data_IF_936103352004
#
_entry.id   IF_936103352004
#
_cell.length_a   1.000
_cell.length_b   1.000
_cell.length_c   1.000
_cell.angle_alpha   90.00
_cell.angle_beta   90.00
_cell.angle_gamma   90.00
#
_symmetry.space_group_name_H-M   'P 1'
#
loop_
_entity.id
_entity.type
_entity.pdbx_description
1 polymer ?
#
# COMPACT_ATOMS: atom_id res chain seq x y z
N UNK A 1 15.06 -19.11 6.12
CA UNK A 1 13.16 -19.17 4.81
C UNK A 1 12.27 -18.71 5.50
N UNK A 2 11.66 -19.18 6.77
CA UNK A 2 10.81 -18.86 7.39
C UNK A 2 10.37 -17.23 7.62
N UNK A 3 11.59 -17.04 8.43
CA UNK A 3 11.49 -15.50 8.42
C UNK A 3 11.13 -14.62 7.01
N UNK A 4 11.89 -14.83 6.17
CA UNK A 4 11.70 -14.19 4.87
C UNK A 4 10.37 -14.21 4.25
N UNK A 5 9.52 -15.19 4.19
CA UNK A 5 8.28 -16.16 3.52
C UNK A 5 7.15 -15.07 4.72
N UNK A 6 7.36 -15.19 6.16
CA UNK A 6 6.45 -13.70 7.57
C UNK A 6 6.87 -12.41 6.79
N UNK A 7 8.24 -11.63 5.78
CA UNK A 7 8.08 -10.92 5.70
C UNK A 7 7.50 -10.04 4.58
N UNK A 8 7.65 -11.52 3.54
CA UNK A 8 6.94 -10.89 2.30
C UNK A 8 5.67 -11.05 2.47
N UNK A 9 5.17 -12.03 3.28
CA UNK A 9 3.36 -12.13 3.98
C UNK A 9 3.12 -10.86 4.26
N UNK A 10 3.96 -10.61 4.77
CA UNK A 10 3.50 -9.02 5.97
C UNK A 10 3.43 -7.94 5.03
N UNK A 11 4.48 -7.92 4.27
CA UNK A 11 4.35 -6.37 2.84
C UNK A 11 3.27 -6.83 1.84
N UNK A 12 2.81 -7.92 1.47
CA UNK A 12 1.61 -7.80 0.61
C UNK A 12 0.30 -7.50 1.61
N UNK A 13 0.43 -6.12 2.14
CA UNK A 13 -0.63 -5.54 2.44
C UNK A 13 -1.64 -5.40 2.01
N UNK A 14 -3.22 -4.64 2.56
CA UNK A 14 -4.54 -4.09 1.88
C UNK A 14 -3.76 -3.08 0.70
N UNK A 15 -2.92 -2.37 0.79
CA UNK A 15 -2.62 -1.21 0.23
C UNK A 15 -2.84 -2.04 -1.78
N UNK A 16 -2.61 -3.28 -2.00
CA UNK A 16 -2.82 -3.92 -3.39
C UNK A 16 -3.75 -3.33 -3.88
N UNK A 17 -5.21 -3.52 -3.35
CA UNK A 17 -6.07 -3.17 -3.93
C UNK A 17 -6.56 -2.08 -4.68
N UNK A 18 -6.09 -1.02 -3.61
CA UNK A 18 -6.43 0.17 -3.42
C UNK A 18 -5.65 1.19 -4.14
N UNK A 19 -4.06 1.15 -4.15
CA UNK A 19 -3.22 1.66 -4.83
C UNK A 19 -3.25 1.10 -6.29
N UNK A 20 -3.62 -0.20 -7.16
CA UNK A 20 -3.86 -0.44 -7.85
C UNK A 20 -4.98 0.32 -8.55
N UNK A 21 -6.08 0.02 -7.96
CA UNK A 21 -7.15 1.42 -8.74
C UNK A 21 -7.01 2.92 -8.91
N UNK A 22 -6.17 3.13 -8.23
CA UNK A 22 -5.80 4.86 -7.80
C UNK A 22 -4.46 4.73 -9.00
N UNK A 23 -3.44 3.93 -9.38
CA UNK A 23 -2.80 3.81 -10.00
C UNK A 23 -3.39 3.61 -11.72
N UNK A 24 -4.26 2.73 -12.30
CA UNK A 24 -4.88 2.80 -13.21
C UNK A 24 -5.78 3.44 -13.49
N UNK A 25 -6.32 4.60 -12.75
CA UNK A 25 -7.09 5.52 -12.76
C UNK A 25 -6.22 6.94 -13.61
N UNK A 26 -4.81 7.48 -12.70
CA UNK A 26 -3.72 7.49 -12.97
C UNK A 26 -2.93 7.52 -14.16
N UNK A 27 -2.70 6.84 -14.74
CA UNK A 27 -1.70 6.55 -15.82
C UNK A 27 -2.33 5.27 -16.90
N UNK A 28 -1.71 5.52 -17.92
CA UNK A 28 -1.77 4.39 -18.54
C UNK A 28 -0.60 3.30 -18.54
N UNK A 29 -0.51 1.95 -19.24
CA UNK A 29 0.47 1.03 -18.63
C UNK A 29 1.77 1.25 -18.51
N UNK A 30 2.49 2.06 -19.97
CA UNK A 30 3.39 2.40 -19.95
C UNK A 30 4.12 3.60 -18.84
N UNK A 31 3.64 4.62 -18.89
CA UNK A 31 3.65 5.23 -17.94
C UNK A 31 3.41 4.61 -16.50
N UNK A 32 2.79 4.15 -15.90
CA UNK A 32 2.25 3.18 -14.79
C UNK A 32 3.96 1.98 -14.89
N UNK A 33 4.37 1.53 -15.75
CA UNK A 33 5.15 0.54 -15.48
C UNK A 33 7.10 1.49 -15.21
N UNK A 34 7.11 2.48 -15.64
CA UNK A 34 8.24 3.48 -15.67
C UNK A 34 8.09 3.61 -14.36
N UNK A 35 7.40 4.09 -13.56
CA UNK A 35 6.80 5.41 -12.43
C UNK A 35 7.16 3.64 -11.25
N UNK A 36 6.72 2.70 -11.47
CA UNK A 36 6.40 1.51 -10.05
C UNK A 36 8.54 0.73 -10.68
N UNK A 37 9.04 1.01 -11.88
CA UNK A 37 10.59 0.52 -11.98
C UNK A 37 11.21 1.65 -11.09
N UNK A 38 11.01 3.17 -11.30
CA UNK A 38 11.32 4.20 -10.33
C UNK A 38 11.93 4.11 -8.91
N UNK A 39 9.97 4.00 -8.64
CA UNK A 39 9.93 3.21 -7.34
C UNK A 39 10.75 1.84 -6.56
N UNK A 40 10.68 0.87 -7.21
CA UNK A 40 11.52 -0.28 -6.78
C UNK A 40 12.99 0.39 -7.04
N UNK A 41 13.46 0.94 -7.25
CA UNK A 41 14.85 1.30 -7.58
C UNK A 41 14.98 2.04 -6.20
N UNK A 42 14.12 2.95 -5.66
CA UNK A 42 14.21 3.71 -4.51
C UNK A 42 14.14 3.07 -3.68
N UNK A 43 12.87 1.89 -3.45
CA UNK A 43 13.10 1.06 -2.01
C UNK A 43 13.93 0.24 -2.28
N UNK A 44 14.79 -0.56 -3.24
CA UNK A 44 16.04 -1.04 -3.32
C UNK A 44 17.06 -0.93 -2.51
N UNK A 45 17.45 0.58 -3.27
CA UNK A 45 18.68 1.52 -2.31
C UNK A 45 18.56 1.38 -1.16
N UNK A 46 17.22 1.94 -0.68
CA UNK A 46 16.84 2.26 0.57
C UNK A 46 17.31 0.91 1.46
N UNK A 47 16.78 -0.03 0.95
CA UNK A 47 16.72 -1.38 1.86
C UNK A 47 17.99 -1.97 1.56
N UNK A 48 19.08 -1.95 1.20
CA UNK A 48 20.57 -2.26 0.68
C UNK A 48 21.52 -1.26 1.46
N UNK A 49 21.05 0.13 2.07
CA UNK A 49 21.57 0.74 2.48
C UNK A 49 21.30 0.89 4.02
N UNK A 50 20.30 0.14 4.56
CA UNK A 50 19.96 -0.30 6.01
C UNK A 50 20.46 -1.76 5.89
N UNK A 51 20.89 -2.48 5.07
CA UNK A 51 21.18 -3.57 5.13
C UNK A 51 22.87 -3.42 5.55
N UNK A 52 23.28 -2.81 4.68
CA UNK A 52 24.90 -2.02 5.09
C UNK A 52 24.99 -1.44 6.07
N UNK A 53 24.49 -0.72 6.82
CA UNK A 53 24.33 -0.64 7.96
C UNK A 53 23.94 -1.06 9.06
N UNK A 54 22.77 -2.03 9.11
CA UNK A 54 23.30 -3.06 9.81
C UNK A 54 24.12 -4.29 10.23
N UNK A 55 24.78 -4.50 9.22
CA UNK A 55 26.25 -5.56 8.87
C UNK A 55 27.31 -4.37 9.24
N UNK A 56 27.74 -3.65 9.30
CA UNK A 56 28.56 -2.37 9.78
C UNK A 56 28.44 -2.06 11.08
N UNK A 57 27.20 -1.98 11.91
CA UNK A 57 26.74 -1.21 13.36
C UNK A 57 26.00 -2.71 13.77
N UNK A 58 26.46 -3.91 14.11
CA UNK A 58 26.03 -4.94 14.54
C UNK A 58 26.14 -4.78 16.06
N UNK A 59 26.54 -3.53 16.70
CA UNK A 59 26.38 -2.94 18.08
C UNK A 59 24.99 -2.34 18.51
N UNK A 60 24.32 -1.86 17.45
CA UNK A 60 22.87 -1.00 17.61
C UNK A 60 22.17 -2.00 17.46
N UNK A 61 21.54 -3.22 18.24
CA UNK A 61 20.43 -3.84 17.83
C UNK A 61 19.29 -3.28 18.50
N UNK A 62 18.75 -1.98 18.14
CA UNK A 62 17.74 -1.49 18.79
C UNK A 62 16.76 -0.72 17.72
N UNK A 63 17.14 -1.46 16.26
CA UNK A 63 16.52 -0.91 15.27
C UNK A 63 16.63 0.38 14.46
N UNK A 64 16.04 0.77 14.11
CA UNK A 64 16.11 1.98 13.30
C UNK A 64 16.55 3.01 13.84
N UNK A 65 15.78 3.49 15.00
CA UNK A 65 16.04 4.26 16.07
C UNK A 65 17.68 4.62 16.51
N UNK A 66 18.30 3.42 16.96
CA UNK A 66 19.41 3.62 17.18
C UNK A 66 20.72 3.80 16.29
N UNK A 67 19.94 3.83 15.00
CA UNK A 67 21.31 4.06 14.31
C UNK A 67 20.74 6.14 13.74
N UNK A 68 19.67 6.47 14.46
CA UNK A 68 19.30 7.97 14.09
C UNK A 68 20.03 8.33 15.46
N UNK A 69 19.64 8.06 16.66
CA UNK A 69 20.70 7.97 18.14
C UNK A 69 22.33 8.54 18.04
N UNK A 70 22.89 6.95 17.16
CA UNK A 70 24.26 7.44 16.62
C UNK A 70 24.79 8.68 15.87
N UNK A 71 23.77 8.77 14.79
CA UNK A 71 23.90 9.79 14.24
C UNK A 71 23.82 11.40 14.46
N UNK A 72 22.80 11.77 15.34
CA UNK A 72 22.32 12.86 15.76
C UNK A 72 22.46 12.95 16.96
N UNK A 73 22.49 12.25 18.13
CA UNK A 73 22.63 11.95 19.68
C UNK A 73 21.19 11.82 19.97
N UNK A 74 21.24 11.70 21.43
CA UNK A 74 19.33 11.61 21.46
C UNK A 74 18.23 12.05 21.37
N UNK A 75 18.31 13.53 21.07
CA UNK A 75 17.24 14.39 19.98
C UNK A 75 16.85 13.29 18.95
N UNK A 76 17.87 13.49 18.34
CA UNK A 76 17.55 12.36 16.73
C UNK A 76 17.12 11.36 17.22
N UNK A 77 17.02 10.05 18.10
CA UNK A 77 16.74 9.18 18.65
C UNK A 77 14.72 9.43 18.75
N UNK A 78 14.95 10.36 19.74
CA UNK A 78 13.39 10.91 20.18
C UNK A 78 12.75 11.40 18.78
N UNK A 79 12.80 11.98 17.68
CA UNK A 79 12.51 12.67 16.71
C UNK A 79 11.70 11.08 16.16
N UNK A 80 13.33 10.57 15.68
CA UNK A 80 12.56 9.41 14.81
C UNK A 80 11.93 8.33 15.84
N UNK A 81 11.78 7.77 16.88
CA UNK A 81 11.01 7.33 17.68
C UNK A 81 9.61 8.23 17.73
N UNK A 82 8.82 9.42 17.73
CA UNK A 82 7.57 10.46 17.76
C UNK A 82 7.07 10.02 16.12
N UNK A 83 8.35 10.33 15.19
CA UNK A 83 7.79 10.17 13.96
C UNK A 83 7.13 8.57 13.09
N UNK A 84 7.78 7.79 14.26
CA UNK A 84 7.57 6.31 13.92
C UNK A 84 6.31 6.44 14.39
N UNK A 85 6.15 6.80 15.85
CA UNK A 85 5.06 6.42 16.49
C UNK A 85 3.41 6.84 15.76
N UNK A 86 4.35 8.55 15.04
CA UNK A 86 2.64 8.86 14.62
C UNK A 86 2.31 8.55 13.45
N UNK A 87 3.36 7.96 12.87
CA UNK A 87 3.11 7.73 11.46
C UNK A 87 2.23 6.04 11.43
N UNK A 88 3.13 5.56 12.72
CA UNK A 88 2.07 4.01 12.70
C UNK A 88 0.27 4.37 13.14
N UNK A 89 0.30 5.61 14.09
CA UNK A 89 -0.95 6.04 14.53
C UNK A 89 -2.37 6.31 13.05
N UNK A 90 -1.04 7.31 12.44
CA UNK A 90 -2.27 7.69 11.35
C UNK A 90 -2.33 6.34 9.61
N UNK A 91 -1.21 5.73 9.94
CA UNK A 91 -1.41 4.57 9.10
C UNK A 91 -1.89 3.84 9.42
N UNK A 92 -3.02 3.46 10.30
CA UNK A 92 -4.05 2.76 11.00
C UNK A 92 -5.28 3.46 11.00
N UNK A 93 -4.84 4.87 11.09
CA UNK A 93 -6.26 5.69 10.48
C UNK A 93 -6.97 5.42 9.00
N UNK A 94 -5.61 5.45 8.22
CA UNK A 94 -5.82 5.68 6.65
C UNK A 94 -6.14 4.28 6.30
N UNK A 95 -5.76 3.44 6.74
CA UNK A 95 -6.39 1.31 6.90
C UNK A 95 -7.76 1.49 7.43
N UNK A 96 -8.46 2.04 8.30
CA UNK A 96 -9.54 2.54 8.81
C UNK A 96 -10.55 2.71 7.33
N UNK A 97 -10.28 3.66 7.36
CA UNK A 97 -10.84 4.68 6.21
C UNK A 97 -10.79 3.94 5.21
N UNK A 98 -10.16 3.17 4.16
CA UNK A 98 -9.81 2.52 3.26
C UNK A 98 -10.97 1.53 3.25
N UNK A 99 -10.76 0.94 4.80
CA UNK A 99 -11.92 -0.61 4.79
C UNK A 99 -13.52 0.12 4.79
N UNK A 100 -13.71 1.27 5.15
CA UNK A 100 -14.94 2.09 4.95
C UNK A 100 -15.33 2.37 3.68
N UNK A 101 -14.49 2.86 3.02
CA UNK A 101 -15.12 2.97 1.69
C UNK A 101 -14.81 1.62 0.74
N UNK A 102 -14.09 0.66 1.00
CA UNK A 102 -15.15 -0.71 0.40
C UNK A 102 -15.95 -0.96 0.93
N UNK A 103 -16.50 -0.56 2.14
CA UNK A 103 -17.90 -0.83 2.64
C UNK A 103 -18.91 -0.29 1.62
N UNK A 104 -18.46 0.80 1.33
CA UNK A 104 -19.08 2.24 0.92
C UNK A 104 -19.80 1.47 -0.96
N UNK A 105 -18.79 1.24 -1.34
CA UNK A 105 -18.62 0.28 -2.21
C UNK A 105 -20.01 -0.86 -3.04
N UNK A 106 -20.32 -1.32 -1.70
CA UNK A 106 -21.74 -2.04 -1.61
C UNK A 106 -22.48 -1.95 -1.03
N UNK A 107 -22.70 -0.65 0.15
CA UNK A 107 -23.87 -0.02 0.59
C UNK A 107 -23.44 1.55 0.92
N UNK A 108 -23.75 2.30 -0.22
CA UNK A 108 -23.59 3.77 -0.92
C UNK A 108 -24.01 4.18 0.04
N UNK A 109 -25.59 4.19 0.62
CA UNK A 109 -26.38 4.16 1.32
C UNK A 109 -25.83 4.73 2.39
N UNK A 110 -25.49 4.00 2.76
CA UNK A 110 -24.99 4.25 4.20
C UNK A 110 -23.37 4.48 4.81
N UNK A 111 -22.33 4.39 3.68
CA UNK A 111 -21.53 4.73 4.23
C UNK A 111 -20.55 5.55 2.98
N UNK A 112 -21.30 5.79 1.71
CA UNK A 112 -20.92 7.02 0.81
C UNK A 112 -19.85 6.44 0.59
N UNK A 113 -18.62 7.84 0.74
CA UNK A 113 -17.29 7.78 0.39
C UNK A 113 -16.21 7.24 1.67
N UNK A 114 -16.98 6.51 2.52
CA UNK A 114 -16.41 6.07 4.03
C UNK A 114 -16.00 7.16 4.18
N UNK A 115 -16.46 8.90 4.74
CA UNK A 115 -15.75 9.75 5.51
C UNK A 115 -16.63 10.47 5.91
N UNK A 116 -17.99 10.06 5.98
CA UNK A 116 -19.17 10.03 6.81
C UNK A 116 -19.09 9.68 8.04
N UNK A 117 -19.65 10.62 8.89
CA UNK A 117 -20.02 10.34 10.60
C UNK A 117 -20.33 8.71 11.03
N UNK A 118 -21.25 8.27 10.71
CA UNK A 118 -21.52 6.66 10.36
C UNK A 118 -20.16 5.92 10.35
N UNK A 119 -19.86 6.33 9.11
CA UNK A 119 -18.32 5.16 9.07
C UNK A 119 -17.26 5.36 9.86
N UNK A 120 -17.37 6.91 10.84
CA UNK A 120 -16.38 6.94 11.35
C UNK A 120 -16.56 6.21 12.72
N UNK A 121 -17.46 6.49 13.07
CA UNK A 121 -17.84 5.39 14.06
C UNK A 121 -17.98 3.78 14.11
N UNK A 122 -18.48 3.28 13.06
CA UNK A 122 -18.10 1.79 12.57
C UNK A 122 -16.75 1.39 13.04
N UNK A 123 -15.96 2.11 11.54
CA UNK A 123 -14.49 2.30 12.06
C UNK A 123 -13.75 2.09 13.00
N UNK A 124 -14.36 3.46 14.52
CA UNK A 124 -13.67 3.31 15.84
C UNK A 124 -14.02 1.88 16.29
N UNK A 125 -15.17 1.32 16.27
CA UNK A 125 -16.19 0.54 16.74
C UNK A 125 -15.02 -0.70 16.08
N UNK A 126 -15.05 -1.11 14.99
CA UNK A 126 -14.20 -2.32 14.24
C UNK A 126 -12.77 -2.22 14.72
N UNK A 127 -12.11 -1.49 15.16
CA UNK A 127 -10.77 -1.03 15.61
C UNK A 127 -10.85 -1.13 17.13
N UNK A 128 -11.33 -1.09 17.96
CA UNK A 128 -11.89 -1.59 18.97
C UNK A 128 -12.00 -3.42 19.56
N UNK A 129 -13.03 -3.54 18.26
CA UNK A 129 -13.42 -5.16 18.60
C UNK A 129 -11.85 -6.01 17.95
N UNK A 130 -11.04 -5.60 17.06
CA UNK A 130 -10.10 -6.20 16.51
C UNK A 130 -8.93 -5.98 17.44
N UNK A 131 -8.46 -4.22 18.04
CA UNK A 131 -7.14 -4.89 19.37
C UNK A 131 -7.60 -5.94 20.60
N UNK A 132 -9.23 -5.60 21.18
CA UNK A 132 -9.60 -6.52 21.86
C UNK A 132 -9.29 -8.27 21.61
N UNK A 133 -9.54 -8.28 20.49
CA UNK A 133 -9.42 -9.72 19.72
C UNK A 133 -8.17 -10.20 19.66
N UNK A 134 -7.02 -9.42 19.30
CA UNK A 134 -5.57 -9.23 19.31
C UNK A 134 -5.35 -9.49 20.94
N UNK A 135 -5.89 -8.80 21.89
CA UNK A 135 -5.09 -8.50 23.32
C UNK A 135 -5.54 -9.80 24.14
N UNK A 136 -6.44 -10.85 23.28
CA UNK A 136 -7.17 -11.76 24.00
C UNK A 136 -6.09 -13.69 23.91
N UNK A 137 -5.28 -13.24 22.70
CA UNK A 137 -4.05 -14.22 22.70
C UNK A 137 -3.05 -14.07 21.27
N UNK A 138 -2.11 -14.74 21.21
CA UNK A 138 -1.56 -15.04 20.25
C UNK A 138 -1.69 -15.80 19.18
N UNK A 139 -2.62 -16.75 19.46
CA UNK A 139 -3.49 -17.35 18.93
C UNK A 139 -4.35 -17.02 17.87
N UNK A 140 -5.42 -15.98 18.85
CA UNK A 140 -6.15 -15.56 17.96
C UNK A 140 -5.57 -14.32 16.99
N UNK A 141 -4.46 -14.00 17.39
CA UNK A 141 -3.67 -12.71 16.49
C UNK A 141 -2.97 -14.01 15.07
N UNK A 142 -2.66 -14.58 15.05
CA UNK A 142 -2.14 -15.61 13.95
C UNK A 142 -3.70 -16.28 13.35
N UNK A 143 -4.45 -16.45 13.94
CA UNK A 143 -5.69 -17.08 12.98
C UNK A 143 -6.48 -16.17 11.76
N UNK A 144 -6.25 -14.94 12.60
CA UNK A 144 -7.01 -13.79 11.67
C UNK A 144 -5.85 -13.06 10.86
N UNK A 145 -4.72 -13.81 11.05
CA UNK A 145 -3.97 -13.04 10.20
C UNK A 145 -3.86 -14.07 8.84
N UNK A 146 -4.01 -15.34 8.96
CA UNK A 146 -4.09 -16.23 8.18
C UNK A 146 -5.16 -16.82 7.51
N UNK A 147 -6.66 -16.09 7.56
CA UNK A 147 -7.88 -15.55 7.23
C UNK A 147 -7.36 -14.38 6.02
N UNK A 148 -6.84 -13.88 6.80
CA UNK A 148 -6.36 -12.12 5.84
C UNK A 148 -5.71 -12.86 4.54
N UNK A 149 -4.53 -13.62 4.85
CA UNK A 149 -4.26 -13.90 3.86
C UNK A 149 -4.58 -14.85 3.08
N UNK A 150 -5.67 -15.69 3.23
CA UNK A 150 -6.34 -16.13 2.39
C UNK A 150 -7.54 -15.57 1.50
N UNK A 151 -7.84 -14.34 2.00
CA UNK A 151 -8.75 -13.43 1.84
C UNK A 151 -8.02 -12.73 0.70
N UNK A 152 -7.05 -12.41 0.95
CA UNK A 152 -5.94 -11.27 0.03
C UNK A 152 -5.95 -12.60 -0.92
N UNK A 153 -5.15 -13.63 -1.11
CA UNK A 153 -4.58 -14.21 -2.35
C UNK A 153 -5.52 -14.80 -3.27
N UNK A 154 -7.19 -15.38 -3.05
CA UNK A 154 -8.13 -15.63 -3.74
C UNK A 154 -8.77 -14.95 -4.47
N UNK A 155 -8.68 -13.61 -4.21
CA UNK A 155 -9.25 -12.90 -4.96
C UNK A 155 -7.94 -12.50 -6.13
N UNK A 156 -6.74 -12.37 -5.78
CA UNK A 156 -5.74 -11.66 -6.43
C UNK A 156 -5.40 -12.89 -7.60
N UNK A 157 -5.57 -14.05 -7.07
CA UNK A 157 -5.69 -15.47 -8.42
C UNK A 157 -6.73 -15.68 -9.08
N UNK A 158 -8.08 -15.12 -8.52
CA UNK A 158 -9.35 -15.41 -9.50
C UNK A 158 -9.10 -13.46 -10.51
N UNK A 159 -8.40 -12.74 -10.06
CA UNK A 159 -8.07 -11.76 -11.01
C UNK A 159 -7.31 -11.83 -12.12
N UNK A 160 -5.95 -12.52 -11.75
CA UNK A 160 -4.77 -13.18 -12.73
C UNK A 160 -5.57 -13.76 -13.93
N UNK A 161 -6.38 -14.77 -13.32
CA UNK A 161 -7.37 -15.42 -14.48
C UNK A 161 -7.93 -15.16 -15.48
N UNK A 162 -9.07 -14.03 -14.78
CA UNK A 162 -9.80 -13.63 -15.55
C UNK A 162 -9.38 -12.15 -16.34
N UNK A 163 -7.93 -11.43 -16.05
CA UNK A 163 -7.04 -10.62 -16.85
C UNK A 163 -6.56 -12.01 -17.94
N UNK A 164 -6.17 -13.13 -18.03
CA UNK A 164 -5.84 -13.70 -19.20
C UNK A 164 -6.93 -14.59 -20.17
N UNK A 165 -8.29 -15.03 -18.82
CA UNK A 165 -9.01 -14.86 -20.42
C UNK A 165 -9.80 -13.67 -21.06
N UNK A 166 -9.61 -12.48 -20.35
CA UNK A 166 -10.15 -11.32 -21.06
C UNK A 166 -9.09 -10.70 -21.78
N UNK A 167 -8.00 -10.49 -21.60
CA UNK A 167 -6.94 -9.87 -22.43
C UNK A 167 -6.41 -9.73 -23.53
N UNK A 168 -7.33 -9.04 -24.35
CA UNK A 168 -7.09 -8.32 -25.55
C UNK A 168 -5.80 -7.49 -25.74
N UNK A 169 -4.72 -8.03 -26.33
CA UNK A 169 -3.70 -7.98 -26.55
C UNK A 169 -3.49 -6.56 -27.12
N UNK A 170 -4.25 -7.04 -28.81
CA UNK A 170 -4.49 -5.54 -29.67
C UNK A 170 -5.04 -4.14 -28.66
N UNK A 171 -5.87 -4.18 -27.89
CA UNK A 171 -5.87 -2.91 -27.04
C UNK A 171 -5.20 -2.42 -26.29
N UNK A 172 -4.26 -3.36 -25.48
CA UNK A 172 -3.36 -2.96 -24.89
C UNK A 172 -2.36 -2.33 -25.44
N UNK A 173 -2.25 -2.98 -26.81
CA UNK A 173 -0.67 -2.12 -27.11
C UNK A 173 -1.10 -0.97 -27.98
N UNK A 174 -2.39 -1.01 -28.23
CA UNK A 174 -2.89 0.32 -28.90
C UNK A 174 -2.69 1.46 -27.68
N UNK A 175 -2.92 1.45 -26.37
CA UNK A 175 -3.28 2.38 -25.63
C UNK A 175 -2.45 2.25 -24.53
N UNK A 176 -1.12 1.50 -25.03
CA UNK A 176 -0.05 1.16 -24.06
C UNK A 176 0.81 2.94 -23.92
N UNK A 177 0.68 3.68 -24.50
CA UNK A 177 1.04 4.95 -24.40
C UNK A 177 -0.11 6.18 -24.09
N UNK A 178 -1.08 5.55 -24.02
CA UNK A 178 -2.26 6.94 -24.22
C UNK A 178 -2.75 7.45 -25.18
N UNK A 179 -2.39 6.84 -26.30
CA UNK A 179 -2.44 7.22 -27.74
C UNK A 179 -4.18 6.98 -27.72
N UNK A 180 -4.58 5.89 -27.26
CA UNK A 180 -6.28 5.54 -27.82
C UNK A 180 -7.30 6.36 -27.32
N UNK A 181 -6.66 6.33 -25.19
CA UNK A 181 -8.10 7.26 -24.61
C UNK A 181 -7.39 8.74 -24.92
N UNK A 182 -6.18 9.27 -25.25
CA UNK A 182 -6.31 10.73 -26.14
C UNK A 182 -7.27 10.98 -26.75
N UNK A 183 -7.10 9.88 -28.20
CA UNK A 183 -8.31 10.39 -29.37
C UNK A 183 -9.57 10.08 -29.28
N UNK A 184 -10.04 8.69 -27.96
CA UNK A 184 -11.20 8.42 -28.45
C UNK A 184 -12.31 9.19 -26.96
N UNK A 185 -11.39 10.20 -26.27
CA UNK A 185 -12.17 11.39 -25.56
C UNK A 185 -11.44 12.60 -25.52
N UNK A 186 -12.60 13.22 -26.31
CA UNK A 186 -11.96 14.92 -26.18
C UNK A 186 -12.25 15.51 -24.96
N UNK A 187 -12.33 14.97 -23.84
CA UNK A 187 -12.54 15.59 -22.64
C UNK A 187 -11.82 14.65 -21.71
N UNK A 188 -10.64 14.06 -21.95
CA UNK A 188 -10.11 13.72 -20.87
C UNK A 188 -8.49 13.51 -22.04
N UNK A 189 -7.82 14.72 -21.40
CA UNK A 189 -6.60 15.24 -21.48
C UNK A 189 -6.00 14.15 -20.84
N UNK A 190 -5.20 13.08 -21.11
CA UNK A 190 -4.34 12.17 -20.20
C UNK A 190 -2.92 13.40 -20.73
N UNK A 191 -2.44 14.13 -19.53
CA UNK A 191 -1.53 14.82 -19.67
C UNK A 191 -0.40 14.12 -19.95
N UNK A 192 0.39 15.06 -20.20
CA UNK A 192 1.88 14.48 -20.53
C UNK A 192 1.95 12.85 -20.10
N UNK A 193 3.38 12.43 -20.91
CA UNK A 193 3.85 10.82 -19.99
C UNK A 193 4.65 11.36 -18.97
N UNK A 194 5.26 12.56 -18.67
CA UNK A 194 5.78 12.82 -17.45
C UNK A 194 4.72 13.19 -16.79
N UNK A 195 3.76 14.13 -16.75
CA UNK A 195 2.35 14.18 -15.47
C UNK A 195 2.03 12.49 -15.33
N UNK A 196 1.69 11.90 -16.13
CA UNK A 196 0.73 10.04 -16.00
C UNK A 196 2.15 9.84 -14.91
N UNK A 197 3.31 9.77 -15.21
CA UNK A 197 4.96 9.44 -14.45
C UNK A 197 4.92 9.92 -13.29
N UNK A 198 4.98 11.28 -12.75
CA UNK A 198 4.52 12.22 -11.64
C UNK A 198 3.52 11.60 -10.92
N UNK A 199 1.89 11.49 -11.47
CA UNK A 199 0.51 10.87 -10.74
C UNK A 199 0.91 9.58 -9.97
N UNK A 200 1.22 8.66 -11.06
CA UNK A 200 1.62 7.44 -10.55
C UNK A 200 2.72 7.33 -9.30
N UNK A 201 3.77 8.36 -9.59
CA UNK A 201 4.85 8.35 -8.31
C UNK A 201 4.09 8.76 -7.09
N UNK A 202 3.01 9.86 -7.08
CA UNK A 202 2.46 10.23 -6.21
C UNK A 202 0.94 9.56 -4.95
N UNK A 203 0.69 8.47 -6.44
CA UNK A 203 -0.74 7.56 -5.75
C UNK A 203 0.54 6.04 -4.94
N UNK A 204 2.05 5.81 -5.29
CA UNK A 204 2.59 4.92 -4.71
C UNK A 204 3.41 5.38 -3.21
N UNK A 205 3.68 7.12 -3.22
CA UNK A 205 4.25 7.44 -2.04
C UNK A 205 3.47 7.31 -0.96
#
# INVERSE_FOLDING_TARGET
MELTLLIVGSTIGSGVFGITSDLATAATPGPAIIAWIIVMIGVLTLVLSLTNLSQKRPDLDSGIFSYAAAAFGPLGEFISGWAYWLSARLGNIAFATIMMSALGTFFPSLFANGQNLFSIIVAIILTWVLTFLVNRGIESAAFINSIGSICKIIPLVVFVICVILGFKAKIFTADFWGNVTQNLSSKIETGSIYDQVKASIMVMM
#
